data_IF_287666820223
#
_entry.id   IF_287666820223
#
_cell.length_a   1.000
_cell.length_b   1.000
_cell.length_c   1.000
_cell.angle_alpha   90.00
_cell.angle_beta   90.00
_cell.angle_gamma   90.00
#
_symmetry.space_group_name_H-M   'P 1'
#
loop_
_entity.id
_entity.type
_entity.pdbx_description
1 polymer ?
#
# COMPACT_ATOMS: atom_id res chain seq x y z
N UNK A 1 6.50 -17.52 -19.85
CA UNK A 1 6.89 -16.47 -19.11
C UNK A 1 8.78 -16.49 -19.18
N UNK A 2 9.53 -15.60 -19.50
CA UNK A 2 10.94 -15.19 -19.67
C UNK A 2 11.59 -15.99 -19.01
N UNK A 3 12.52 -16.82 -19.28
CA UNK A 3 13.54 -17.77 -18.59
C UNK A 3 14.49 -16.98 -17.52
N UNK A 4 14.71 -15.79 -17.76
CA UNK A 4 15.86 -15.48 -17.35
C UNK A 4 14.90 -15.15 -15.62
N UNK A 5 13.81 -14.44 -15.92
CA UNK A 5 12.63 -14.11 -14.90
C UNK A 5 11.88 -15.09 -13.67
N UNK A 6 12.36 -16.55 -14.40
CA UNK A 6 11.36 -17.84 -14.14
C UNK A 6 12.22 -18.28 -13.30
N UNK A 7 13.55 -18.11 -13.58
CA UNK A 7 14.95 -18.39 -12.82
C UNK A 7 14.91 -17.50 -11.73
N UNK A 8 14.91 -16.50 -12.04
CA UNK A 8 14.99 -15.00 -10.51
C UNK A 8 13.74 -15.63 -9.44
N UNK A 9 12.91 -15.55 -10.19
CA UNK A 9 11.61 -15.69 -9.43
C UNK A 9 12.22 -17.22 -8.54
N UNK A 10 11.97 -18.04 -9.11
CA UNK A 10 13.05 -19.61 -8.57
C UNK A 10 13.98 -19.78 -7.41
N UNK A 11 15.40 -18.74 -7.70
CA UNK A 11 16.36 -18.15 -6.80
C UNK A 11 15.59 -17.52 -5.42
N UNK A 12 14.67 -16.63 -5.68
CA UNK A 12 14.03 -15.60 -4.64
C UNK A 12 12.82 -16.80 -3.34
N UNK A 13 12.22 -17.36 -4.52
CA UNK A 13 11.71 -18.65 -3.91
C UNK A 13 12.51 -19.59 -2.67
N UNK A 14 13.00 -19.70 -3.11
CA UNK A 14 14.48 -20.97 -2.44
C UNK A 14 15.12 -20.33 -1.39
N UNK A 15 15.08 -19.03 -1.29
CA UNK A 15 15.76 -18.55 -0.40
C UNK A 15 15.04 -17.81 0.53
N UNK A 16 13.62 -17.32 0.02
CA UNK A 16 12.84 -17.28 1.06
C UNK A 16 11.68 -18.42 1.83
N UNK A 17 12.13 -20.03 1.54
CA UNK A 17 11.50 -21.37 2.07
C UNK A 17 10.26 -21.53 1.10
N UNK A 18 10.02 -21.23 0.15
CA UNK A 18 8.40 -21.21 -0.13
C UNK A 18 8.31 -21.65 -1.71
N UNK A 19 7.49 -22.46 -2.30
CA UNK A 19 7.29 -22.80 -3.48
C UNK A 19 7.09 -21.73 -4.52
N UNK A 20 7.92 -22.03 -5.67
CA UNK A 20 7.56 -21.61 -7.25
C UNK A 20 6.13 -21.16 -7.08
N UNK A 21 5.42 -22.25 -7.25
CA UNK A 21 3.94 -21.89 -7.15
C UNK A 21 3.29 -20.83 -6.32
N UNK A 22 3.83 -20.85 -4.90
CA UNK A 22 2.99 -20.28 -4.10
C UNK A 22 3.63 -18.67 -3.96
N UNK A 23 4.87 -18.85 -4.46
CA UNK A 23 5.38 -16.90 -4.86
C UNK A 23 4.44 -16.38 -6.06
N UNK A 24 4.27 -17.45 -7.17
CA UNK A 24 2.90 -16.92 -8.13
C UNK A 24 1.65 -16.72 -7.58
N UNK A 25 1.34 -17.56 -6.76
CA UNK A 25 -0.07 -17.50 -6.62
C UNK A 25 -0.21 -15.95 -5.28
N UNK A 26 1.17 -15.42 -4.67
CA UNK A 26 1.28 -14.22 -3.75
C UNK A 26 1.08 -13.24 -4.98
N UNK A 27 1.82 -13.47 -5.63
CA UNK A 27 2.28 -12.22 -6.69
C UNK A 27 0.67 -12.08 -7.20
N UNK A 28 0.35 -13.22 -7.59
CA UNK A 28 -1.20 -12.94 -8.43
C UNK A 28 -2.56 -12.39 -7.21
N UNK A 29 -2.42 -12.88 -6.09
CA UNK A 29 -3.27 -12.17 -5.04
C UNK A 29 -2.76 -10.47 -4.85
N UNK A 30 -1.59 -10.12 -4.83
CA UNK A 30 -1.27 -8.93 -4.56
C UNK A 30 -1.53 -8.13 -5.92
N UNK A 31 -1.61 -8.29 -7.45
CA UNK A 31 -2.01 -7.94 -8.30
C UNK A 31 -3.33 -7.84 -8.57
N UNK A 32 -3.87 -8.87 -7.64
CA UNK A 32 -5.63 -8.93 -8.20
C UNK A 32 -5.73 -7.76 -6.67
N UNK A 33 -5.58 -8.02 -5.87
CA UNK A 33 -6.20 -7.20 -5.07
C UNK A 33 -5.33 -5.29 -5.22
N UNK A 34 -4.10 -5.31 -5.40
CA UNK A 34 -3.92 -3.87 -6.32
C UNK A 34 -4.61 -3.71 -7.73
N UNK A 35 -5.56 -4.44 -8.59
CA UNK A 35 -6.07 -4.10 -9.39
C UNK A 35 -7.41 -4.02 -9.05
N UNK A 36 -8.12 -4.15 -8.08
CA UNK A 36 -9.45 -3.27 -7.89
C UNK A 36 -9.57 -2.19 -7.12
N UNK A 37 -7.91 -1.75 -7.27
CA UNK A 37 -7.89 0.08 -6.86
C UNK A 37 -6.91 0.56 -7.68
N UNK A 38 -6.97 -0.26 -9.16
CA UNK A 38 -6.17 0.50 -9.79
C UNK A 38 -6.04 2.30 -10.66
N UNK A 39 -5.10 2.76 -9.76
CA UNK A 39 -5.29 4.09 -10.32
C UNK A 39 -4.15 4.95 -9.36
N UNK A 40 -3.88 4.94 -7.75
CA UNK A 40 -3.34 4.88 -6.72
C UNK A 40 -1.97 4.18 -6.24
N UNK A 41 -0.74 4.71 -7.10
CA UNK A 41 0.52 4.00 -6.33
C UNK A 41 0.35 4.13 -4.37
N UNK A 42 0.16 5.44 -4.35
CA UNK A 42 -0.26 5.57 -2.88
C UNK A 42 -1.33 4.23 -1.98
N UNK A 43 -1.87 3.69 -2.28
CA UNK A 43 -2.90 2.48 -2.52
C UNK A 43 -2.23 1.89 -1.75
N UNK A 44 -1.05 1.48 -3.00
CA UNK A 44 -0.05 -0.08 -2.56
C UNK A 44 0.95 0.19 -1.89
N UNK A 45 1.13 1.22 -1.68
CA UNK A 45 2.20 1.44 -0.76
C UNK A 45 1.54 1.40 0.79
N UNK A 46 0.92 2.03 1.12
CA UNK A 46 0.17 1.93 2.27
C UNK A 46 -0.84 0.13 2.70
N UNK A 47 -0.93 -0.73 1.55
CA UNK A 47 -1.13 -1.83 1.76
C UNK A 47 -0.11 -2.72 1.87
N UNK A 48 1.04 -2.35 1.06
CA UNK A 48 2.38 -3.30 1.13
C UNK A 48 3.47 -2.85 2.19
N UNK A 49 3.25 -1.59 2.77
CA UNK A 49 4.46 -1.02 3.72
C UNK A 49 4.01 -1.81 5.05
N UNK A 50 5.06 -2.58 5.68
CA UNK A 50 4.54 -2.78 7.19
C UNK A 50 4.49 -1.95 8.17
N UNK A 51 5.55 -1.02 7.93
CA UNK A 51 5.20 0.16 9.13
C UNK A 51 3.93 0.81 8.90
N UNK A 52 3.66 1.13 7.46
CA UNK A 52 2.10 1.96 7.92
C UNK A 52 1.12 0.81 8.16
N UNK A 53 1.14 -0.93 7.61
CA UNK A 53 -0.04 -1.46 8.37
C UNK A 53 -0.42 -1.40 9.58
N UNK A 54 1.19 -1.47 10.08
CA UNK A 54 1.22 -1.51 12.03
C UNK A 54 0.83 -0.17 12.74
N UNK A 55 1.58 1.01 11.94
CA UNK A 55 0.71 2.41 12.29
C UNK A 55 -0.88 2.50 12.51
N UNK A 56 -1.48 1.92 11.03
CA UNK A 56 -3.04 1.91 10.50
C UNK A 56 -3.42 0.71 11.89
N UNK A 57 -2.70 -0.16 12.19
CA UNK A 57 -3.53 -1.22 13.35
C UNK A 57 -3.81 -0.33 14.23
N UNK A 58 -2.36 0.42 14.67
CA UNK A 58 -2.62 1.15 16.00
C UNK A 58 -3.47 2.38 15.90
N UNK A 59 -4.01 2.54 14.90
CA UNK A 59 -5.03 3.96 15.19
C UNK A 59 -4.86 4.99 14.48
N UNK A 60 -3.60 5.27 14.07
CA UNK A 60 -2.41 6.21 13.20
C UNK A 60 -3.06 6.75 12.28
N UNK A 61 -3.07 7.85 11.76
CA UNK A 61 -3.29 8.05 10.33
C UNK A 61 -1.57 8.15 9.53
N UNK A 62 -1.75 7.14 8.23
CA UNK A 62 -0.96 6.76 7.61
C UNK A 62 -0.80 7.54 6.32
N UNK A 63 -0.17 8.01 5.88
CA UNK A 63 -0.18 8.63 4.40
C UNK A 63 1.04 8.45 3.91
N UNK A 64 0.42 8.21 2.33
CA UNK A 64 1.56 8.03 1.13
C UNK A 64 1.51 9.12 0.06
N UNK A 65 2.52 9.48 -0.63
CA UNK A 65 2.27 10.77 -1.50
C UNK A 65 3.39 10.18 -2.60
N UNK A 66 3.18 10.26 -3.86
CA UNK A 66 3.86 10.14 -5.04
C UNK A 66 4.39 8.85 -5.11
N UNK A 67 3.85 7.78 -4.66
CA UNK A 67 4.21 6.17 -4.26
C UNK A 67 4.94 5.74 -3.38
N UNK A 68 5.45 6.59 -2.38
CA UNK A 68 6.37 6.75 -1.54
C UNK A 68 5.35 7.16 -0.10
N UNK A 69 5.84 5.77 1.14
CA UNK A 69 5.41 6.39 2.34
C UNK A 69 6.23 7.61 3.32
N UNK A 70 5.50 8.32 3.52
CA UNK A 70 5.58 9.47 3.98
C UNK A 70 5.85 9.39 5.72
N UNK A 71 4.68 8.60 6.40
CA UNK A 71 4.71 8.16 7.70
C UNK A 71 3.68 7.99 8.43
N UNK A 72 3.47 8.11 9.51
CA UNK A 72 2.50 8.21 10.66
C UNK A 72 2.05 9.08 11.54
N UNK A 73 1.17 9.44 11.35
CA UNK A 73 0.66 10.66 12.91
C UNK A 73 -0.63 10.53 13.47
N UNK A 74 -0.70 11.15 14.38
CA UNK A 74 -1.75 10.84 15.46
C UNK A 74 -2.82 11.94 15.07
N UNK A 75 -2.66 12.72 13.88
CA UNK A 75 -3.79 13.74 13.28
C UNK A 75 -3.91 13.48 11.82
N UNK A 76 -5.07 13.71 11.64
CA UNK A 76 -5.51 14.06 9.65
C UNK A 76 -4.57 15.39 9.53
N UNK A 77 -5.03 16.47 10.45
CA UNK A 77 -4.30 17.38 10.40
C UNK A 77 -2.95 17.67 10.18
N UNK A 78 -2.20 16.67 10.96
CA UNK A 78 -0.74 16.53 10.85
C UNK A 78 -0.39 15.82 9.73
N UNK A 79 -0.49 15.09 9.44
CA UNK A 79 -0.63 14.08 7.81
C UNK A 79 -0.79 15.43 6.48
N UNK A 80 -1.71 15.86 6.85
CA UNK A 80 -2.18 16.69 5.62
C UNK A 80 -1.52 17.92 5.53
N UNK A 81 -0.78 18.58 6.47
CA UNK A 81 0.45 19.22 7.02
C UNK A 81 1.66 18.84 5.91
N UNK A 82 1.56 17.10 6.40
CA UNK A 82 3.08 16.64 5.75
C UNK A 82 2.65 16.51 4.37
N UNK A 83 2.08 15.69 4.00
CA UNK A 83 1.52 15.82 2.15
C UNK A 83 1.64 17.45 1.38
N UNK A 84 1.85 18.31 2.30
CA UNK A 84 1.81 19.29 1.56
C UNK A 84 3.13 19.78 0.58
N UNK A 85 2.88 19.86 -0.85
CA UNK A 85 4.58 19.93 -1.54
C UNK A 85 4.51 18.72 -2.39
N UNK A 86 3.16 17.35 -2.13
CA UNK A 86 3.54 16.56 -3.22
C UNK A 86 2.49 16.49 -4.22
N UNK A 87 2.28 16.40 -5.61
CA UNK A 87 1.33 15.80 -6.50
C UNK A 87 0.04 14.89 -6.24
N UNK A 88 0.36 14.08 -5.67
CA UNK A 88 -0.74 13.54 -5.58
C UNK A 88 -0.57 12.54 -3.88
N UNK A 89 -1.49 12.85 -2.34
CA UNK A 89 -1.53 11.71 -1.82
C UNK A 89 -2.52 10.71 -1.37
N UNK A 90 -2.45 10.01 -1.17
CA UNK A 90 -3.39 9.03 -0.04
C UNK A 90 -3.45 9.05 1.53
N UNK A 91 -4.18 9.22 2.36
CA UNK A 91 -3.99 9.05 3.82
C UNK A 91 -5.32 7.80 3.96
N UNK A 92 -5.22 7.10 4.86
CA UNK A 92 -5.50 6.23 5.97
C UNK A 92 -5.52 6.13 7.25
N UNK A 93 -7.06 5.75 8.14
CA UNK A 93 -6.82 5.75 9.44
C UNK A 93 -8.48 4.68 9.75
N UNK A 94 -8.15 3.97 10.64
CA UNK A 94 -9.33 3.11 11.18
C UNK A 94 -10.65 4.43 11.42
N UNK A 95 -10.23 5.61 11.74
CA UNK A 95 -11.32 6.73 12.30
C UNK A 95 -11.95 7.54 11.37
N UNK A 96 -11.57 6.65 9.86
CA UNK A 96 -12.47 7.43 8.48
C UNK A 96 -13.83 6.28 8.44
N UNK A 97 -14.71 7.15 8.20
CA UNK A 97 -16.11 6.35 8.34
C UNK A 97 -16.09 5.61 6.48
N UNK A 98 -16.00 4.19 6.90
CA UNK A 98 -16.31 3.52 5.44
C UNK A 98 -17.38 4.04 4.40
N UNK A 99 -16.73 4.91 3.90
CA UNK A 99 -17.46 4.77 2.33
C UNK A 99 -16.91 3.74 1.80
N UNK A 100 -18.50 3.34 0.76
CA UNK A 100 -19.16 2.05 0.69
C UNK A 100 -18.39 1.64 -0.91
N UNK A 101 -16.55 1.54 -1.13
CA UNK A 101 -16.10 1.34 -2.00
C UNK A 101 -14.70 0.72 -1.33
N UNK A 102 -14.56 -0.90 -1.02
CA UNK A 102 -13.58 -1.61 -0.99
C UNK A 102 -13.15 -1.69 0.65
N UNK A 103 -13.72 -2.47 1.31
CA UNK A 103 -13.27 -2.81 2.88
C UNK A 103 -12.27 -2.14 3.70
N UNK A 104 -11.27 -0.71 3.39
CA UNK A 104 -11.09 -0.24 4.30
C UNK A 104 -11.24 1.27 3.96
N UNK A 105 -11.47 2.11 5.05
CA UNK A 105 -11.43 3.53 4.87
C UNK A 105 -10.13 4.41 4.44
N UNK A 106 -10.32 4.64 3.33
CA UNK A 106 -9.10 4.96 2.97
C UNK A 106 -9.67 6.79 2.25
N UNK A 107 -8.99 7.63 2.39
CA UNK A 107 -9.18 9.25 1.93
C UNK A 107 -8.42 9.37 0.53
N UNK A 108 -8.45 9.55 -0.82
CA UNK A 108 -7.54 10.22 -1.93
C UNK A 108 -7.80 12.11 -1.35
N UNK A 109 -6.69 12.28 -0.94
CA UNK A 109 -6.63 13.58 -0.40
C UNK A 109 -5.80 14.74 -1.69
N UNK A 110 -6.72 15.26 -2.54
CA UNK A 110 -6.09 16.45 -3.17
C UNK A 110 -5.55 17.23 -2.69
N UNK A 111 -3.82 17.81 -2.68
CA UNK A 111 -3.62 18.79 -1.39
C UNK A 111 -3.45 19.91 -2.71
N UNK A 112 -3.52 20.59 -2.63
CA UNK A 112 -2.97 22.40 -3.68
C UNK A 112 -1.62 22.91 -2.75
#
# INVERSE_FOLDING_TARGET
MDEQLYRMLKARAALLGISVSEAIQQAISLWLNVTEGIGDYNYIVLKTNPEAINAYNEGKYVLACDGEYIGAFDSEKEAVEKGKGHKKCMIGSKNYDKQEIGDWGWSSIALE
#
